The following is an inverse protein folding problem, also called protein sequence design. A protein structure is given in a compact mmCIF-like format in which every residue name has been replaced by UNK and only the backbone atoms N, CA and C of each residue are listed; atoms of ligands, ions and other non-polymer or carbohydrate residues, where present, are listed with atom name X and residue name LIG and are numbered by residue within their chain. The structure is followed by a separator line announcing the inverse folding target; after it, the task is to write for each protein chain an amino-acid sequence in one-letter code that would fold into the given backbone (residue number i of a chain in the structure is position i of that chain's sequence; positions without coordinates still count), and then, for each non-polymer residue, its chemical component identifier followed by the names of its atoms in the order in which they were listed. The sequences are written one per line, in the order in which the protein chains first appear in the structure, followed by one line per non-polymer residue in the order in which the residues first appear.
data_IF_585431233424
#
_entry.id   IF_585431233424
#
_cell.length_a   1.000
_cell.length_b   1.000
_cell.length_c   1.000
_cell.angle_alpha   90.00
_cell.angle_beta   90.00
_cell.angle_gamma   90.00
#
_symmetry.space_group_name_H-M   'P 1'
#
loop_
_entity.id
_entity.type
_entity.pdbx_description
1 polymer ?
#
# COMPACT_ATOMS: atom_id res chain seq x y z
N UNK A 1 7.75 -20.91 -18.33
CA UNK A 1 7.43 -21.15 -16.59
C UNK A 1 6.18 -21.14 -15.75
N UNK A 2 5.03 -20.80 -16.48
CA UNK A 2 3.84 -20.49 -15.77
C UNK A 2 2.92 -21.89 -15.20
N UNK A 3 3.16 -23.00 -15.56
CA UNK A 3 2.65 -23.90 -15.06
C UNK A 3 2.90 -25.00 -14.07
N UNK A 4 4.43 -24.90 -13.97
CA UNK A 4 4.65 -25.72 -13.09
C UNK A 4 4.81 -25.06 -11.28
N UNK A 5 4.82 -24.07 -11.35
CA UNK A 5 4.10 -23.27 -10.03
C UNK A 5 2.84 -23.61 -9.62
N UNK A 6 2.01 -23.37 -10.38
CA UNK A 6 0.17 -23.84 -9.72
C UNK A 6 0.35 -25.58 -9.59
N UNK A 7 1.05 -26.19 -10.37
CA UNK A 7 1.20 -27.73 -9.82
C UNK A 7 1.55 -27.75 -8.37
N UNK A 8 2.74 -27.13 -8.22
CA UNK A 8 3.48 -27.23 -7.12
C UNK A 8 2.33 -26.72 -5.50
N UNK A 9 1.94 -25.26 -6.02
CA UNK A 9 1.14 -24.61 -5.05
C UNK A 9 0.04 -25.24 -4.74
N UNK A 10 -0.66 -25.89 -5.32
CA UNK A 10 -1.72 -27.30 -5.32
C UNK A 10 -1.51 -28.22 -4.76
N UNK A 11 -0.05 -28.84 -5.33
CA UNK A 11 0.20 -30.28 -4.06
C UNK A 11 0.58 -29.34 -2.47
N UNK A 12 1.01 -28.37 -2.47
CA UNK A 12 1.31 -27.77 -0.87
C UNK A 12 -0.04 -28.06 -0.20
N UNK A 13 -1.14 -26.65 -0.72
CA UNK A 13 -2.64 -26.95 -0.24
C UNK A 13 -3.36 -28.64 -0.35
N UNK A 14 -2.94 -29.39 -0.93
CA UNK A 14 -3.29 -31.02 -0.50
C UNK A 14 -2.45 -31.45 0.49
N UNK A 15 -1.20 -31.07 0.47
CA UNK A 15 -0.37 -31.97 1.81
C UNK A 15 -1.33 -31.39 3.54
N UNK A 16 -1.93 -30.60 3.40
CA UNK A 16 -1.78 -29.99 4.64
C UNK A 16 -3.73 -30.57 5.46
N UNK A 17 -3.56 -31.25 4.75
CA UNK A 17 -4.63 -32.30 5.03
C UNK A 17 -6.28 -31.41 5.50
N UNK A 18 -5.96 -30.12 5.47
CA UNK A 18 -7.30 -29.84 5.25
C UNK A 18 -8.45 -29.81 4.09
N UNK A 19 -9.40 -30.38 4.03
CA UNK A 19 -10.74 -30.34 3.37
C UNK A 19 -11.07 -28.43 3.06
N UNK A 20 -10.94 -28.31 1.52
CA UNK A 20 -11.03 -27.06 0.89
C UNK A 20 -12.90 -26.50 1.52
N UNK A 21 -13.50 -27.95 1.52
CA UNK A 21 -15.17 -27.43 1.89
C UNK A 21 -15.15 -26.90 3.87
N UNK A 22 -14.08 -26.93 4.42
CA UNK A 22 -14.32 -26.37 5.94
C UNK A 22 -13.42 -24.20 5.51
N UNK A 23 -13.63 -23.97 4.09
CA UNK A 23 -12.83 -22.50 4.47
C UNK A 23 -14.17 -21.70 4.04
N UNK A 24 -15.30 -22.02 5.05
CA UNK A 24 -16.18 -21.11 5.23
C UNK A 24 -15.98 -19.55 4.39
N UNK A 25 -17.13 -18.91 3.81
CA UNK A 25 -16.89 -17.12 3.12
C UNK A 25 -16.55 -16.30 4.16
N UNK A 26 -16.96 -16.93 5.35
CA UNK A 26 -16.39 -15.84 6.56
C UNK A 26 -15.55 -16.03 6.82
N UNK A 27 -14.81 -16.95 6.54
CA UNK A 27 -13.64 -17.10 7.45
C UNK A 27 -12.46 -15.83 6.41
N UNK A 28 -12.32 -16.25 4.88
CA UNK A 28 -12.09 -15.01 4.05
C UNK A 28 -12.59 -13.46 4.09
N UNK A 29 -13.81 -13.50 5.06
CA UNK A 29 -13.93 -11.52 4.91
C UNK A 29 -14.55 -11.70 6.45
N UNK A 30 -13.91 -12.23 7.11
CA UNK A 30 -13.86 -11.65 8.88
C UNK A 30 -12.42 -12.37 9.68
N UNK A 31 -11.32 -11.29 9.56
CA UNK A 31 -10.88 -10.46 11.13
C UNK A 31 -10.09 -9.74 9.89
N UNK A 32 -10.05 -8.29 10.84
CA UNK A 32 -9.06 -7.47 10.94
C UNK A 32 -7.60 -7.50 10.93
N UNK A 33 -7.24 -8.17 9.25
CA UNK A 33 -5.94 -9.01 9.51
C UNK A 33 -4.45 -8.13 10.18
N UNK A 34 -4.50 -6.89 10.91
CA UNK A 34 -3.61 -6.27 11.11
C UNK A 34 -4.12 -5.76 12.80
N UNK A 35 -4.51 -5.78 13.50
CA UNK A 35 -4.85 -5.29 14.47
C UNK A 35 -4.50 -6.67 16.09
N UNK A 36 -3.19 -6.69 16.87
CA UNK A 36 -3.22 -7.50 17.76
C UNK A 36 -3.98 -6.26 19.06
N UNK A 37 -4.73 -6.80 19.17
CA UNK A 37 -5.48 -5.99 20.32
C UNK A 37 -4.75 -6.65 21.83
N UNK A 38 -4.15 -5.37 22.08
CA UNK A 38 -3.65 -4.92 23.24
C UNK A 38 -3.02 -3.75 23.96
N UNK A 39 -3.80 -2.97 25.01
CA UNK A 39 -2.86 -1.92 25.53
C UNK A 39 -2.17 -0.97 25.43
N UNK A 40 -2.99 0.33 25.36
CA UNK A 40 -2.23 1.58 25.80
C UNK A 40 -1.43 1.82 26.61
N UNK A 41 -0.25 1.57 26.01
CA UNK A 41 0.79 2.44 26.17
C UNK A 41 2.44 2.28 25.64
N UNK A 42 2.77 3.80 25.30
CA UNK A 42 4.48 4.01 25.31
C UNK A 42 4.36 3.44 23.45
N UNK A 43 4.11 3.97 22.37
CA UNK A 43 4.50 4.19 21.21
C UNK A 43 5.64 5.58 21.38
N UNK A 44 6.76 5.22 20.74
CA UNK A 44 7.69 6.56 20.05
C UNK A 44 6.53 6.47 18.98
N UNK A 45 5.67 7.12 18.48
CA UNK A 45 5.17 7.38 17.37
C UNK A 45 5.20 8.30 17.14
N UNK A 46 4.84 8.53 16.07
CA UNK A 46 4.93 9.82 15.00
C UNK A 46 4.18 10.80 16.06
N UNK A 47 4.47 11.84 16.13
CA UNK A 47 3.76 12.53 17.16
C UNK A 47 2.26 13.12 16.88
N UNK A 48 1.43 13.32 17.45
CA UNK A 48 0.51 13.86 16.93
C UNK A 48 0.16 15.12 16.14
N UNK A 49 1.34 16.03 15.77
CA UNK A 49 1.24 17.39 14.81
C UNK A 49 2.30 16.37 13.75
N UNK A 50 2.51 15.76 13.66
CA UNK A 50 3.24 14.56 12.43
C UNK A 50 2.10 14.04 11.83
N UNK A 51 1.05 13.87 12.47
CA UNK A 51 0.37 12.82 11.88
C UNK A 51 -0.96 14.08 11.12
N UNK A 52 -1.24 14.88 11.81
CA UNK A 52 -2.68 15.93 11.10
C UNK A 52 -1.46 16.68 9.87
N UNK A 53 -0.16 16.55 10.28
CA UNK A 53 0.24 17.61 9.39
C UNK A 53 0.62 15.87 7.35
N UNK A 54 1.07 14.87 7.84
CA UNK A 54 0.44 13.85 6.96
C UNK A 54 -0.43 14.02 5.85
N UNK A 55 -1.21 13.82 7.00
CA UNK A 55 -3.16 13.34 6.46
C UNK A 55 -3.76 14.87 5.81
N UNK A 56 -3.13 15.66 5.97
CA UNK A 56 -3.18 17.35 5.39
C UNK A 56 -2.64 17.04 3.82
N UNK A 57 -1.62 16.41 3.85
CA UNK A 57 -0.80 16.48 2.74
C UNK A 57 -1.34 15.06 1.69
N UNK A 58 -1.67 13.75 2.08
CA UNK A 58 -2.55 13.21 1.67
C UNK A 58 -3.87 13.22 1.13
N UNK A 59 -4.37 14.72 1.70
CA UNK A 59 -5.52 14.70 1.14
C UNK A 59 -6.41 13.89 1.74
N UNK A 60 -6.09 13.00 2.55
CA UNK A 60 -6.97 11.85 3.49
C UNK A 60 -6.95 11.87 4.81
N UNK A 61 -7.71 11.82 5.83
CA UNK A 61 -8.07 11.72 6.90
C UNK A 61 -8.59 10.15 7.20
N UNK A 62 -7.32 9.57 7.95
CA UNK A 62 -8.14 8.21 8.20
C UNK A 62 -9.09 7.94 9.63
N UNK A 63 -9.66 7.06 9.52
CA UNK A 63 -10.68 6.75 11.02
C UNK A 63 -9.84 6.33 11.59
N UNK A 64 -9.03 5.19 11.62
CA UNK A 64 -8.25 4.71 12.16
C UNK A 64 -6.49 4.92 12.02
N UNK A 65 -5.90 5.70 12.94
CA UNK A 65 -4.32 5.75 12.24
C UNK A 65 -3.36 4.77 12.70
N UNK A 66 -4.28 3.86 12.71
CA UNK A 66 -2.98 2.60 13.35
C UNK A 66 -2.43 2.13 11.86
N UNK A 67 -3.65 2.07 10.51
CA UNK A 67 -3.27 1.97 9.33
C UNK A 67 -2.59 3.39 8.55
N UNK A 68 -1.98 4.40 9.13
CA UNK A 68 -0.99 5.53 8.43
C UNK A 68 -0.22 5.11 9.21
N UNK A 69 0.17 4.63 10.51
CA UNK A 69 1.29 4.59 11.25
C UNK A 69 1.73 3.22 10.70
N UNK A 70 1.52 1.97 10.33
CA UNK A 70 1.77 0.79 9.90
C UNK A 70 2.28 1.23 8.75
N UNK A 71 1.67 1.87 8.10
CA UNK A 71 2.04 2.45 6.30
C UNK A 71 3.01 3.02 6.54
N UNK A 72 4.14 3.95 7.32
CA UNK A 72 5.22 4.43 7.55
C UNK A 72 5.92 3.48 8.59
N UNK A 73 5.70 2.90 9.06
CA UNK A 73 6.99 1.85 9.79
C UNK A 73 7.37 0.91 8.99
N UNK A 74 9.16 1.29 9.09
CA UNK A 74 9.82 0.20 8.91
C UNK A 74 10.16 -1.21 9.38
N UNK A 75 10.07 -2.41 8.94
CA UNK A 75 11.13 -3.70 9.66
C UNK A 75 11.95 -3.00 10.77
N UNK A 76 12.79 -2.45 9.82
CA UNK A 76 14.09 -2.04 10.61
C UNK A 76 13.27 -1.80 12.10
N UNK A 77 12.52 -0.52 11.95
CA UNK A 77 12.35 -0.25 13.20
C UNK A 77 11.71 -1.04 13.75
N UNK A 78 10.70 -1.94 13.99
CA UNK A 78 10.24 -2.99 14.63
C UNK A 78 11.12 -3.49 15.57
N UNK A 79 12.33 -4.17 14.57
CA UNK A 79 13.14 -5.20 15.24
C UNK A 79 14.09 -4.04 16.12
N UNK A 80 14.34 -3.32 15.69
CA UNK A 80 15.15 -2.17 17.26
C UNK A 80 14.60 -2.03 18.26
N UNK A 81 12.81 -1.72 18.29
CA UNK A 81 12.18 -1.48 19.50
C UNK A 81 11.76 -2.61 20.46
N UNK A 82 12.17 -2.69 21.38
CA UNK A 82 11.99 -3.84 22.72
C UNK A 82 10.71 -3.63 22.98
N UNK A 83 9.63 -2.80 22.86
CA UNK A 83 8.21 -2.51 22.77
C UNK A 83 7.19 -1.90 21.75
N UNK A 84 7.28 -2.56 21.00
CA UNK A 84 6.22 -1.99 19.50
C UNK A 84 5.13 -2.93 19.38
N UNK A 85 3.87 -2.48 19.74
CA UNK A 85 2.96 -3.17 19.38
C UNK A 85 2.59 -3.52 17.46
N UNK A 86 3.60 -2.90 17.06
CA UNK A 86 3.22 -2.93 15.04
C UNK A 86 3.50 -4.18 14.89
N UNK A 87 2.97 -5.42 14.05
CA UNK A 87 3.15 -6.38 13.26
C UNK A 87 4.39 -5.60 12.82
N UNK A 88 5.42 -6.89 12.41
CA UNK A 88 6.83 -6.53 11.73
C UNK A 88 6.66 -6.51 10.72
N UNK A 89 5.91 -6.87 9.83
CA UNK A 89 5.51 -7.62 8.31
C UNK A 89 3.90 -6.38 7.85
N UNK A 90 3.53 -5.37 9.10
CA UNK A 90 2.34 -4.78 8.67
C UNK A 90 2.69 -3.76 7.35
N UNK A 91 3.73 -3.19 7.24
CA UNK A 91 3.99 -1.94 6.14
C UNK A 91 4.39 -3.01 4.76
N UNK A 92 4.84 -4.45 4.32
CA UNK A 92 4.74 -5.04 3.84
C UNK A 92 4.11 -5.78 3.15
N UNK A 93 2.98 -5.87 4.10
CA UNK A 93 1.39 -6.57 3.52
C UNK A 93 1.03 -5.58 2.88
N UNK A 94 1.01 -4.37 3.25
CA UNK A 94 0.20 -3.17 2.83
C UNK A 94 0.77 -2.69 2.14
N UNK A 95 1.67 -2.88 1.84
CA UNK A 95 2.54 -2.71 0.47
C UNK A 95 1.99 -3.91 -0.92
N UNK A 96 2.09 -5.25 -0.03
CA UNK A 96 1.57 -6.00 -1.30
C UNK A 96 0.29 -5.48 -1.55
N UNK A 97 -0.78 -5.31 -0.58
CA UNK A 97 -2.12 -5.29 -1.24
C UNK A 97 -2.05 -4.15 -2.07
N UNK A 98 -1.66 -2.93 -1.26
CA UNK A 98 -1.39 -1.43 -2.08
C UNK A 98 -0.60 -1.33 -3.52
N UNK A 99 0.01 -2.25 -3.68
CA UNK A 99 0.43 -2.56 -5.20
C UNK A 99 -1.07 -2.61 -5.97
N UNK A 100 -1.51 -3.72 -5.68
CA UNK A 100 -2.27 -4.76 -6.53
C UNK A 100 -4.36 -3.78 -6.76
N UNK A 101 -4.33 -2.78 -5.14
CA UNK A 101 -5.43 -2.01 -5.17
C UNK A 101 -4.76 -0.87 -6.20
N UNK A 102 -3.70 0.13 -6.30
CA UNK A 102 -3.46 1.16 -7.04
C UNK A 102 -3.40 0.55 -8.18
N UNK A 103 -3.04 -0.58 -9.13
CA UNK A 103 -3.25 -1.29 -10.28
C UNK A 103 -4.54 -1.30 -10.66
N UNK A 104 -5.60 -1.74 -9.64
CA UNK A 104 -6.69 -1.79 -10.03
C UNK A 104 -7.56 -0.30 -10.21
N UNK A 105 -7.33 0.22 -9.48
CA UNK A 105 -7.88 1.57 -9.40
C UNK A 105 -7.54 2.53 -10.79
N UNK A 106 -5.71 2.60 -11.18
CA UNK A 106 -5.63 3.11 -12.53
C UNK A 106 -6.24 2.31 -13.42
N UNK A 107 -6.40 1.49 -13.58
CA UNK A 107 -6.81 0.36 -15.00
C UNK A 107 -8.56 0.60 -14.92
N UNK A 108 -9.15 0.96 -13.85
CA UNK A 108 -10.22 1.44 -13.60
C UNK A 108 -10.34 2.70 -14.13
N UNK A 109 -9.78 3.97 -13.86
CA UNK A 109 -9.62 5.03 -14.54
C UNK A 109 -9.52 5.26 -16.09
N UNK A 110 -8.48 4.28 -16.59
CA UNK A 110 -7.61 4.50 -18.08
C UNK A 110 -9.25 4.01 -18.61
N UNK A 111 -9.66 2.59 -17.93
CA UNK A 111 -10.86 2.04 -18.41
C UNK A 111 -12.09 2.65 -18.67
N UNK A 112 -12.72 3.58 -18.06
CA UNK A 112 -13.64 4.86 -18.12
C UNK A 112 -13.46 5.76 -19.00
N UNK A 113 -12.07 6.48 -18.86
CA UNK A 113 -11.73 7.55 -19.41
C UNK A 113 -11.23 7.35 -20.87
N UNK A 114 -10.67 6.09 -21.07
CA UNK A 114 -10.35 6.01 -22.69
C UNK A 114 -11.24 4.48 -23.60
N UNK A 115 -12.47 5.36 -24.36
CA UNK A 115 -13.53 4.28 -24.59
C UNK A 115 -13.03 3.56 -25.95
N UNK A 116 -12.12 4.29 -26.79
CA UNK A 116 -11.16 3.67 -27.93
C UNK A 116 -9.76 2.87 -27.49
N UNK A 117 -9.39 3.16 -26.31
CA UNK A 117 -8.28 1.82 -26.35
C UNK A 117 -8.06 0.35 -26.32
N UNK A 118 -7.29 0.06 -27.35
CA UNK A 118 -7.07 -1.60 -26.74
C UNK A 118 -6.28 -1.67 -25.72
N UNK A 119 -6.49 -3.07 -25.47
CA UNK A 119 -5.56 -4.03 -24.11
C UNK A 119 -3.96 -3.53 -24.12
N UNK A 120 -3.53 -3.72 -25.47
CA UNK A 120 -2.63 -3.32 -24.90
C UNK A 120 -1.69 -2.19 -24.87
N UNK A 121 -2.46 -0.98 -25.48
CA UNK A 121 -2.62 0.66 -25.04
C UNK A 121 -2.54 0.74 -23.89
N UNK A 122 -3.94 0.44 -22.90
CA UNK A 122 -4.13 0.34 -21.61
C UNK A 122 -3.24 -0.45 -20.66
N UNK A 123 -2.36 -1.56 -20.83
CA UNK A 123 -1.63 -2.34 -20.56
C UNK A 123 -0.60 -1.18 -20.21
N UNK A 124 0.26 -0.51 -21.60
CA UNK A 124 1.25 0.23 -22.03
C UNK A 124 1.04 1.63 -20.98
N UNK A 125 0.01 2.30 -21.02
CA UNK A 125 -0.34 3.45 -20.33
C UNK A 125 -0.76 3.34 -18.56
N UNK A 126 -0.99 2.06 -18.08
CA UNK A 126 -0.48 1.06 -16.67
C UNK A 126 0.36 1.25 -16.21
N UNK A 127 1.37 0.42 -16.81
CA UNK A 127 2.82 0.32 -16.19
C UNK A 127 3.38 2.14 -16.26
N UNK A 128 3.43 3.03 -17.53
CA UNK A 128 3.78 4.42 -17.44
C UNK A 128 3.16 4.81 -16.30
N UNK A 129 1.93 4.40 -15.57
CA UNK A 129 1.71 5.24 -14.24
C UNK A 129 1.99 4.18 -12.69
N UNK A 130 2.15 2.93 -13.12
CA UNK A 130 2.44 2.49 -12.08
C UNK A 130 3.78 1.67 -11.73
N UNK A 131 4.56 2.45 -11.97
CA UNK A 131 6.29 2.34 -11.71
C UNK A 131 7.24 2.90 -10.85
N UNK A 132 8.36 2.07 -10.28
CA UNK A 132 8.65 2.71 -8.75
C UNK A 132 8.97 4.04 -9.38
N UNK A 133 9.57 4.65 -10.43
CA UNK A 133 10.25 5.97 -10.72
C UNK A 133 8.69 7.33 -10.39
N UNK A 134 7.56 6.44 -11.20
CA UNK A 134 6.76 7.74 -10.79
C UNK A 134 6.26 7.53 -9.50
N UNK A 135 5.65 6.62 -8.76
CA UNK A 135 5.46 6.27 -7.48
C UNK A 135 6.70 7.11 -6.77
N UNK A 136 8.32 6.87 -6.67
CA UNK A 136 8.93 7.74 -5.95
C UNK A 136 8.69 9.56 -6.12
N UNK A 137 8.84 9.25 -7.41
CA UNK A 137 8.50 11.28 -7.58
C UNK A 137 6.82 11.71 -6.95
N UNK A 138 5.99 10.72 -6.98
CA UNK A 138 4.81 10.91 -5.84
C UNK A 138 5.06 11.12 -4.66
N UNK A 139 5.59 10.34 -3.69
CA UNK A 139 6.01 9.64 -2.57
C UNK A 139 7.22 11.11 -1.88
N UNK A 140 7.28 11.94 -3.30
CA UNK A 140 9.15 13.01 -2.94
C UNK A 140 8.09 13.77 -2.75
N UNK A 141 7.08 13.98 -3.56
CA UNK A 141 6.09 15.17 -3.60
C UNK A 141 5.35 15.38 -2.28
N UNK A 142 4.61 14.59 -2.05
CA UNK A 142 4.07 14.08 -0.89
C UNK A 142 4.96 14.35 0.67
N UNK A 143 6.03 14.58 0.55
CA UNK A 143 7.43 14.30 1.44
C UNK A 143 7.13 13.37 2.45
N UNK A 144 6.90 11.96 2.19
CA UNK A 144 6.61 10.94 2.78
C UNK A 144 7.96 10.40 3.43
N UNK A 145 9.02 10.56 3.13
CA UNK A 145 10.36 10.80 3.51
C UNK A 145 10.59 11.13 4.99
N UNK A 146 9.99 12.48 5.01
CA UNK A 146 10.29 13.01 6.49
C UNK A 146 8.81 12.30 8.04
N UNK A 147 8.42 11.76 7.55
CA UNK A 147 7.17 10.54 8.17
C UNK A 147 7.35 9.48 8.83
N UNK A 148 7.87 8.74 7.41
CA UNK A 148 8.90 7.26 7.80
C UNK A 148 9.75 6.86 9.29
N UNK A 149 8.95 6.15 10.02
CA UNK A 149 9.17 6.10 10.91
C UNK A 149 10.12 4.06 10.79
N UNK A 150 11.54 4.92 10.85
CA UNK A 150 13.01 4.10 10.67
C UNK A 150 13.59 3.42 11.60
N UNK A 151 14.28 2.31 11.95
CA UNK A 151 15.73 2.29 12.43
C UNK A 151 16.71 2.87 12.53
N UNK A 152 17.50 3.25 13.86
CA UNK A 152 18.60 4.17 13.68
C UNK A 152 20.09 3.80 12.04
N UNK A 153 19.60 2.19 12.01
CA UNK A 153 20.81 1.80 11.07
C UNK A 153 20.22 2.31 10.08
N UNK A 154 18.90 2.21 8.96
CA UNK A 154 18.61 2.80 7.98
C UNK A 154 18.24 4.24 7.89
N UNK A 155 18.34 5.04 8.80
CA UNK A 155 18.83 6.35 9.27
C UNK A 155 19.76 6.87 8.80
N UNK A 156 20.90 6.33 9.42
CA UNK A 156 22.08 6.71 8.94
C UNK A 156 22.45 6.49 7.26
N UNK A 157 21.61 4.93 6.49
CA UNK A 157 22.02 5.13 5.56
C UNK A 157 21.17 5.87 4.55
N UNK A 158 20.63 6.81 4.80
CA UNK A 158 19.92 8.13 4.27
C UNK A 158 18.29 7.77 3.54
N UNK A 159 17.87 6.57 4.28
CA UNK A 159 17.00 5.76 3.35
C UNK A 159 15.32 6.39 3.32
N UNK A 160 15.70 8.07 3.61
CA UNK A 160 14.56 8.78 3.31
C UNK A 160 13.86 9.20 2.39
N UNK A 161 15.32 9.21 1.50
CA UNK A 161 15.64 9.67 0.09
C UNK A 161 15.51 8.47 -0.69
N UNK A 162 15.75 7.15 -0.65
CA UNK A 162 15.54 6.37 -1.08
C UNK A 162 14.59 6.22 -2.31
N UNK A 163 14.51 6.33 -3.17
CA UNK A 163 13.21 5.84 -4.24
C UNK A 163 12.64 4.77 -4.09
N UNK A 164 13.02 3.57 -3.94
CA UNK A 164 12.66 2.32 -4.05
C UNK A 164 11.44 2.02 -2.77
N UNK A 165 12.02 2.71 -1.12
CA UNK A 165 11.17 2.72 0.12
C UNK A 165 10.16 3.87 0.07
N UNK A 166 10.46 5.15 -0.80
CA UNK A 166 9.24 6.25 -1.21
C UNK A 166 8.29 5.50 -2.10
N UNK A 167 8.54 4.21 -3.16
CA UNK A 167 7.28 3.90 -3.88
C UNK A 167 6.97 3.18 -3.02
N UNK A 168 7.63 1.72 -2.74
CA UNK A 168 6.76 1.21 -1.33
C UNK A 168 6.14 1.35 -0.34
N UNK A 169 6.36 2.83 0.39
CA UNK A 169 5.32 3.33 1.29
C UNK A 169 4.28 4.09 0.73
N UNK A 170 4.48 4.27 -0.10
CA UNK A 170 2.88 4.86 -1.25
C UNK A 170 2.16 4.21 -1.66
N UNK A 171 2.40 2.63 -1.75
CA UNK A 171 1.68 1.92 -2.07
C UNK A 171 1.14 1.02 -0.56
N UNK A 172 1.90 1.16 0.33
CA UNK A 172 1.28 0.73 1.65
C UNK A 172 0.77 1.37 2.31
N UNK A 173 0.91 3.28 2.02
CA UNK A 173 -0.31 3.95 2.29
C UNK A 173 -1.56 3.70 1.34
N UNK A 174 -1.83 3.33 0.42
CA UNK A 174 -2.76 3.13 -0.83
C UNK A 174 -3.61 1.77 0.09
N UNK A 175 -3.21 0.47 0.27
CA UNK A 175 -3.07 0.03 1.18
C UNK A 175 -4.21 -0.08 2.56
N UNK A 176 -3.54 1.10 2.81
CA UNK A 176 -4.04 1.40 4.12
C UNK A 176 -5.28 1.96 4.12
N UNK A 177 -5.44 3.06 3.28
CA UNK A 177 -6.32 3.90 2.46
C UNK A 177 -7.62 2.87 2.47
N UNK A 178 -7.33 1.53 1.50
CA UNK A 178 -7.94 0.62 1.01
C UNK A 178 -8.84 0.23 2.21
N UNK A 179 -7.73 -0.37 3.12
CA UNK A 179 -8.54 -0.90 4.71
C UNK A 179 -9.35 0.05 5.75
N UNK A 180 -8.75 1.27 6.22
CA UNK A 180 -9.29 2.34 7.08
C UNK A 180 -10.69 2.51 5.86
N UNK A 181 -10.97 2.79 4.53
CA UNK A 181 -12.24 3.17 4.31
C UNK A 181 -12.95 2.29 3.70
N UNK A 182 -12.76 1.00 4.96
CA UNK A 182 -13.77 -0.54 4.59
C UNK A 182 -13.56 -0.67 3.34
N UNK A 183 -12.40 -0.88 2.71
CA UNK A 183 -12.52 -1.76 1.32
C UNK A 183 -12.84 -0.74 -0.14
N UNK A 184 -13.59 0.30 0.44
CA UNK A 184 -14.19 1.61 -0.43
C UNK A 184 -12.50 1.98 -1.58
N UNK A 185 -13.24 1.06 -2.90
CA UNK A 185 -12.49 1.62 -3.85
C UNK A 185 -12.77 2.95 -4.66
N UNK A 186 -14.48 3.63 -4.51
CA UNK A 186 -14.12 4.91 -4.73
C UNK A 186 -13.34 5.61 -3.77
N UNK A 187 -12.87 5.36 -2.58
CA UNK A 187 -12.03 6.64 -2.01
C UNK A 187 -10.11 6.28 -2.34
N UNK A 188 -9.85 5.34 -2.81
CA UNK A 188 -8.80 5.03 -3.49
C UNK A 188 -8.73 5.67 -4.46
N UNK A 189 -9.87 5.35 -5.97
CA UNK A 189 -10.11 6.07 -6.67
C UNK A 189 -10.10 7.65 -6.97
N UNK A 190 -10.35 8.15 -5.75
CA UNK A 190 -10.11 9.56 -5.61
C UNK A 190 -8.98 10.24 -4.84
N UNK A 191 -8.30 9.25 -4.29
CA UNK A 191 -7.47 9.77 -3.70
C UNK A 191 -5.92 9.48 -5.09
N UNK A 192 -5.91 8.38 -6.16
CA UNK A 192 -5.37 7.90 -7.04
C UNK A 192 -5.35 9.27 -8.05
N UNK A 193 -6.98 9.44 -8.81
CA UNK A 193 -7.05 10.30 -9.42
C UNK A 193 -6.81 12.13 -9.11
N UNK A 194 -6.10 12.07 -7.73
CA UNK A 194 -5.98 13.58 -7.42
C UNK A 194 -4.25 13.42 -7.78
N UNK A 195 -3.69 12.61 -6.66
CA UNK A 195 -2.19 12.55 -6.78
C UNK A 195 -1.18 12.12 -8.19
N UNK A 196 -2.35 11.34 -8.85
CA UNK A 196 -1.73 10.58 -9.85
C UNK A 196 -2.29 11.90 -11.55
N UNK A 197 -2.89 12.89 -10.65
CA UNK A 197 -3.22 13.80 -11.61
C UNK A 197 -1.97 14.23 -13.49
N UNK A 198 -1.05 14.61 -13.19
CA UNK A 198 0.09 14.63 -13.99
C UNK A 198 0.42 13.70 -14.89
N UNK A 199 0.46 12.61 -14.24
CA UNK A 199 0.45 11.37 -14.94
C UNK A 199 -0.59 10.88 -15.93
N UNK A 200 -2.01 11.02 -15.70
CA UNK A 200 -2.81 10.70 -16.16
C UNK A 200 -2.97 11.65 -16.85
N UNK A 201 -3.08 12.67 -16.88
CA UNK A 201 -3.32 13.97 -17.66
C UNK A 201 -2.28 13.73 -19.23
N UNK A 202 -1.06 13.11 -19.11
CA UNK A 202 0.24 12.71 -20.13
C UNK A 202 -0.53 11.82 -20.95
N UNK A 203 -1.15 10.56 -20.29
CA UNK A 203 -1.86 9.58 -20.94
C UNK A 203 -2.82 9.68 -21.58
N UNK A 204 -3.47 10.33 -21.16
CA UNK A 204 -4.76 10.76 -21.28
C UNK A 204 -4.81 11.52 -23.17
N UNK A 205 -3.77 12.70 -22.69
CA UNK A 205 -4.13 13.49 -24.03
C UNK A 205 -2.86 12.76 -24.93
N UNK A 206 -2.35 12.06 -24.84
CA UNK A 206 -1.17 11.61 -25.93
C UNK A 206 -2.30 10.37 -26.98
N UNK A 207 -3.36 10.88 -27.31
CA UNK A 207 -4.65 10.83 -28.08
C UNK A 207 -4.87 11.58 -29.62
#
# INVERSE_FOLDING_TARGET
MKKRNIAKFLRMLRKEGGEISSFSSSSLISEHPVVSSSSSANMNSLCKKSIVKIQKRLKYKFNDRIWLEQALTRRSFVLESISTQVDEQANQRLEFIGDRVLELAVARILFVKNSGDNEGELNTKLKYCVNNTTLATIATRLRLGKYLIVGKGEEMCGIRENQKVLADTLEAIIGAIYFDSNEDMKRVCKFVARHFKTYLKQILASN
#
